data_IF_037571617026
#
_entry.id   IF_037571617026
#
_cell.length_a   1.000
_cell.length_b   1.000
_cell.length_c   1.000
_cell.angle_alpha   90.00
_cell.angle_beta   90.00
_cell.angle_gamma   90.00
#
_symmetry.space_group_name_H-M   'P 1'
#
loop_
_entity.id
_entity.type
_entity.pdbx_description
1 polymer ?
#
# COMPACT_ATOMS: atom_id res chain seq x y z
N UNK A 1 -31.09 -40.67 5.12
CA UNK A 1 -30.75 -39.34 4.79
C UNK A 1 -29.71 -38.62 6.10
N UNK A 2 -30.14 -39.34 7.47
CA UNK A 2 -28.81 -38.98 8.12
C UNK A 2 -27.17 -39.21 7.98
N UNK A 3 -27.80 -40.12 7.54
CA UNK A 3 -25.71 -40.25 6.73
C UNK A 3 -25.02 -39.83 5.78
N UNK A 4 -25.61 -38.79 5.33
CA UNK A 4 -25.46 -37.52 4.42
C UNK A 4 -24.63 -36.59 4.71
N UNK A 5 -25.79 -35.96 6.06
CA UNK A 5 -25.32 -34.86 6.75
C UNK A 5 -24.18 -34.51 7.55
N UNK A 6 -23.65 -35.54 8.49
CA UNK A 6 -21.65 -35.45 8.57
C UNK A 6 -21.23 -35.03 7.67
N UNK A 7 -21.47 -35.74 6.43
CA UNK A 7 -20.12 -36.07 4.87
C UNK A 7 -20.28 -34.36 4.61
N UNK A 8 -21.80 -34.02 4.30
CA UNK A 8 -21.66 -32.34 4.07
C UNK A 8 -21.14 -31.86 4.91
N UNK A 9 -21.12 -31.44 5.92
CA UNK A 9 -20.88 -30.73 6.72
C UNK A 9 -19.29 -30.62 7.08
N UNK A 10 -18.59 -31.81 7.17
CA UNK A 10 -17.71 -32.25 7.41
C UNK A 10 -17.06 -31.45 5.51
N UNK A 11 -17.55 -31.58 4.52
CA UNK A 11 -17.06 -31.13 2.76
C UNK A 11 -17.31 -29.71 3.15
N UNK A 12 -18.62 -29.19 3.73
CA UNK A 12 -18.35 -27.54 3.76
C UNK A 12 -17.15 -26.62 4.60
N UNK A 13 -17.00 -27.63 5.49
CA UNK A 13 -15.88 -26.95 6.31
C UNK A 13 -14.69 -27.05 5.87
N UNK A 14 -14.53 -28.00 5.15
CA UNK A 14 -12.99 -28.34 4.22
C UNK A 14 -12.98 -27.60 3.32
N UNK A 15 -14.08 -27.07 2.43
CA UNK A 15 -14.04 -26.25 1.21
C UNK A 15 -13.71 -24.67 2.52
N UNK A 16 -14.21 -24.32 3.52
CA UNK A 16 -13.79 -23.11 3.78
C UNK A 16 -12.47 -23.33 4.46
N UNK A 17 -12.04 -24.01 5.03
CA UNK A 17 -10.23 -24.17 5.35
C UNK A 17 -9.86 -23.51 3.99
N UNK A 18 -10.26 -24.39 3.19
CA UNK A 18 -9.06 -24.20 1.68
C UNK A 18 -9.01 -23.11 1.19
N UNK A 19 -10.57 -22.70 1.22
CA UNK A 19 -10.33 -20.32 1.15
C UNK A 19 -9.99 -20.02 2.06
N UNK A 20 -9.74 -20.27 2.85
CA UNK A 20 -9.13 -19.30 4.23
C UNK A 20 -7.75 -19.90 3.73
N UNK A 21 -7.11 -20.90 3.77
CA UNK A 21 -5.49 -20.67 3.51
C UNK A 21 -5.48 -20.55 2.42
N UNK A 22 -6.34 -19.98 0.95
CA UNK A 22 -5.75 -19.62 -0.03
C UNK A 22 -5.64 -17.99 0.01
N UNK A 23 -6.56 -18.01 0.47
CA UNK A 23 -6.66 -16.12 0.88
C UNK A 23 -5.58 -15.85 1.91
N UNK A 24 -5.12 -16.57 3.08
CA UNK A 24 -3.59 -16.07 4.09
C UNK A 24 -2.38 -16.42 2.91
N UNK A 25 -1.91 -17.69 1.83
CA UNK A 25 -1.26 -16.93 1.13
C UNK A 25 -0.95 -16.36 0.20
N UNK A 26 -2.40 -15.95 -0.65
CA UNK A 26 -2.17 -14.28 -1.55
C UNK A 26 -1.77 -13.74 -0.57
N UNK A 27 -2.12 -13.28 0.68
CA UNK A 27 -1.85 -11.90 1.38
C UNK A 27 -0.65 -11.88 1.61
N UNK A 28 0.20 -12.84 1.96
CA UNK A 28 2.03 -12.89 2.43
C UNK A 28 2.28 -12.88 1.23
N UNK A 29 2.23 -13.54 -0.28
CA UNK A 29 2.83 -13.76 -1.16
C UNK A 29 2.95 -11.90 -1.66
N UNK A 30 1.18 -11.15 -1.61
CA UNK A 30 1.72 -10.07 -1.51
C UNK A 30 2.39 -8.81 -0.50
N UNK A 31 2.74 -9.13 0.42
CA UNK A 31 3.36 -8.72 1.45
C UNK A 31 4.64 -8.27 1.06
N UNK A 32 5.11 -9.56 0.85
CA UNK A 32 6.44 -9.93 0.54
C UNK A 32 6.81 -9.37 -0.55
N UNK A 33 6.04 -9.20 -1.89
CA UNK A 33 6.32 -8.59 -3.10
C UNK A 33 6.68 -7.40 -2.86
N UNK A 34 5.31 -6.42 -2.14
CA UNK A 34 5.02 -4.86 -1.66
C UNK A 34 6.78 -4.66 -0.31
N UNK A 35 7.01 -5.19 0.06
CA UNK A 35 8.85 -5.49 0.71
C UNK A 35 9.79 -5.56 0.02
N UNK A 36 9.81 -6.26 -1.39
CA UNK A 36 10.77 -6.14 -1.48
C UNK A 36 11.22 -5.03 -2.86
N UNK A 37 9.84 -4.74 -3.31
CA UNK A 37 10.02 -3.05 -4.27
C UNK A 37 10.36 -2.04 -2.90
N UNK A 38 9.47 -2.06 -1.88
CA UNK A 38 10.38 -1.13 -0.73
C UNK A 38 11.38 -0.85 -1.03
N UNK A 39 12.14 -1.74 -0.92
CA UNK A 39 13.76 -2.15 -0.53
C UNK A 39 14.53 -1.96 -1.56
N UNK A 40 14.02 -2.01 -3.17
CA UNK A 40 14.92 -1.77 -3.94
C UNK A 40 14.80 -0.55 -4.44
N UNK A 41 13.35 0.16 -4.33
CA UNK A 41 13.01 1.44 -4.74
C UNK A 41 13.86 2.41 -3.70
N UNK A 42 13.98 2.26 -2.50
CA UNK A 42 14.52 2.95 -1.98
C UNK A 42 16.14 2.96 -1.67
N UNK A 43 16.97 1.45 -1.80
CA UNK A 43 17.80 1.45 -2.30
C UNK A 43 18.39 2.42 -3.38
N UNK A 44 17.68 1.91 -4.71
CA UNK A 44 17.99 2.20 -6.18
C UNK A 44 17.85 4.75 -5.98
N UNK A 45 16.59 5.00 -5.18
CA UNK A 45 16.54 6.16 -4.93
C UNK A 45 17.60 7.17 -3.72
N UNK A 46 17.86 6.60 -3.30
CA UNK A 46 19.15 6.93 -2.72
C UNK A 46 20.55 6.85 -3.77
N UNK A 47 20.85 6.53 -4.47
CA UNK A 47 22.16 6.09 -5.28
C UNK A 47 21.99 7.35 -6.28
N UNK A 48 20.72 7.37 -7.27
CA UNK A 48 20.45 7.90 -8.12
C UNK A 48 19.04 9.07 -8.56
N UNK A 49 18.91 9.83 -9.39
CA UNK A 49 17.53 10.54 -9.31
C UNK A 49 16.89 9.14 -9.85
N UNK A 50 15.60 9.09 -9.70
CA UNK A 50 14.21 8.19 -10.39
C UNK A 50 13.49 8.83 -11.40
N UNK A 51 12.84 8.09 -11.41
CA UNK A 51 11.81 8.57 -12.80
C UNK A 51 10.60 8.68 -11.67
N UNK A 52 9.71 10.09 -12.36
CA UNK A 52 8.55 10.58 -11.65
C UNK A 52 7.23 9.20 -11.46
N UNK A 53 7.37 7.94 -12.07
CA UNK A 53 6.83 6.64 -11.79
C UNK A 53 7.61 5.63 -10.51
N UNK A 54 8.85 5.91 -10.41
CA UNK A 54 9.25 5.50 -9.12
C UNK A 54 9.62 6.24 -8.05
N UNK A 55 9.20 7.50 -8.33
CA UNK A 55 8.82 8.08 -6.62
C UNK A 55 7.69 8.50 -6.53
N UNK A 56 6.53 8.16 -7.44
CA UNK A 56 4.86 7.82 -6.63
C UNK A 56 5.20 6.46 -6.50
N UNK A 57 5.08 5.68 -6.78
CA UNK A 57 5.75 4.32 -5.98
C UNK A 57 5.98 3.98 -4.41
N UNK A 58 7.35 4.34 -4.58
CA UNK A 58 7.96 4.87 -3.49
C UNK A 58 6.79 5.25 -2.53
N UNK A 59 6.76 6.76 -2.64
CA UNK A 59 5.67 7.61 -2.47
C UNK A 59 4.43 6.80 -1.18
N UNK A 60 3.63 6.06 -1.93
CA UNK A 60 2.59 5.67 -2.26
C UNK A 60 2.78 4.32 -1.08
N UNK A 61 4.10 3.45 -1.27
CA UNK A 61 4.07 2.43 -0.05
C UNK A 61 4.90 3.11 1.45
N UNK A 62 5.55 4.53 1.51
CA UNK A 62 5.18 4.62 2.68
C UNK A 62 3.94 5.68 3.18
N UNK A 63 3.17 6.02 2.46
CA UNK A 63 1.77 6.18 2.85
C UNK A 63 0.95 4.81 3.46
N UNK A 64 0.94 3.78 2.35
CA UNK A 64 0.39 2.48 3.20
C UNK A 64 1.16 2.12 4.58
N UNK A 65 2.45 2.68 4.82
CA UNK A 65 3.02 2.51 6.28
C UNK A 65 2.79 3.32 7.13
N UNK A 66 2.21 4.45 6.55
CA UNK A 66 1.93 6.09 7.28
C UNK A 66 2.67 6.32 7.79
N UNK A 67 3.59 6.47 6.68
CA UNK A 67 5.07 7.73 6.73
C UNK A 67 4.91 8.59 6.13
N UNK A 68 3.43 9.38 6.86
CA UNK A 68 3.01 10.52 5.53
C UNK A 68 3.89 11.48 5.46
N UNK A 69 5.20 12.30 5.91
CA UNK A 69 5.80 13.05 5.82
C UNK A 69 6.88 12.22 4.41
N UNK A 70 7.39 11.65 4.63
CA UNK A 70 7.71 10.78 3.72
C UNK A 70 7.42 10.48 2.69
N UNK A 71 6.19 10.47 2.70
CA UNK A 71 5.19 10.28 1.41
C UNK A 71 5.24 11.46 0.36
N UNK A 72 5.06 12.26 1.55
CA UNK A 72 4.78 14.01 0.65
C UNK A 72 5.47 14.00 0.17
N UNK A 73 7.55 14.00 0.77
CA UNK A 73 8.09 14.48 0.08
C UNK A 73 8.37 13.70 -1.45
N UNK A 74 8.39 12.29 -0.98
CA UNK A 74 8.60 11.74 -2.57
C UNK A 74 7.73 11.94 -3.55
N UNK A 75 6.55 12.19 -2.90
CA UNK A 75 5.16 12.93 -4.05
C UNK A 75 5.54 13.92 -4.96
N UNK A 76 6.37 14.96 -4.32
CA UNK A 76 6.64 16.50 -4.77
C UNK A 76 8.05 15.97 -5.17
N UNK A 77 8.67 15.44 -5.27
CA UNK A 77 9.75 14.91 -6.12
C UNK A 77 9.31 14.32 -7.28
N UNK A 78 8.20 13.06 -6.85
CA UNK A 78 7.69 12.89 -8.67
C UNK A 78 6.63 14.00 -9.64
N UNK A 79 6.10 14.67 -8.44
CA UNK A 79 6.00 16.20 -9.66
C UNK A 79 7.01 16.92 -10.37
N UNK A 80 8.38 17.14 -9.81
CA UNK A 80 9.08 17.77 -10.24
C UNK A 80 10.35 17.01 -10.97
N UNK A 81 10.01 15.73 -11.05
CA UNK A 81 10.78 14.59 -11.72
C UNK A 81 10.70 14.59 -13.32
N UNK A 82 9.33 14.64 -13.57
CA UNK A 82 9.41 15.23 -14.95
C UNK A 82 7.96 16.23 -15.69
N UNK A 83 8.79 17.37 -15.88
CA UNK A 83 7.62 18.66 -15.85
C UNK A 83 6.76 18.26 -17.46
N UNK A 84 7.22 17.21 -18.13
CA UNK A 84 5.75 16.98 -18.85
C UNK A 84 4.79 15.81 -18.79
N UNK A 85 4.95 15.84 -16.90
CA UNK A 85 3.57 14.57 -16.58
C UNK A 85 2.32 14.69 -17.07
N UNK A 86 1.62 13.68 -17.71
CA UNK A 86 0.45 13.77 -18.05
C UNK A 86 -0.74 14.41 -17.00
N UNK A 87 -1.83 14.62 -16.92
CA UNK A 87 -2.09 15.64 -16.34
C UNK A 87 -2.94 14.59 -15.42
N UNK A 88 -3.27 13.40 -16.25
CA UNK A 88 -3.89 11.95 -15.25
C UNK A 88 -2.68 11.83 -14.65
N UNK A 89 -1.53 11.49 -14.58
CA UNK A 89 -0.39 11.64 -13.77
C UNK A 89 -0.28 12.27 -12.24
N UNK A 90 -0.19 13.94 -13.11
CA UNK A 90 -0.17 14.93 -11.89
C UNK A 90 -1.77 14.50 -11.04
N UNK A 91 -3.02 14.27 -11.36
CA UNK A 91 -3.76 14.27 -10.66
C UNK A 91 -3.71 13.13 -9.44
N UNK A 92 -3.01 11.98 -10.14
CA UNK A 92 -3.03 10.88 -9.23
C UNK A 92 -2.12 11.33 -7.93
N UNK A 93 -1.07 11.83 -8.66
CA UNK A 93 0.14 12.15 -7.38
C UNK A 93 -0.43 13.09 -6.16
N UNK A 94 -1.44 14.22 -7.14
CA UNK A 94 -1.56 15.30 -5.73
C UNK A 94 -2.67 14.62 -5.33
N UNK A 95 -3.81 13.78 -5.61
CA UNK A 95 -4.85 12.86 -4.15
C UNK A 95 -4.12 12.30 -3.29
N UNK A 96 -3.21 11.49 -3.94
CA UNK A 96 -1.72 10.57 -2.96
C UNK A 96 -1.48 11.86 -1.84
N UNK A 97 -1.05 12.84 -2.03
CA UNK A 97 -0.76 14.10 -1.45
C UNK A 97 -1.61 14.74 -0.36
N UNK A 98 -2.58 14.96 -1.38
CA UNK A 98 -3.87 15.47 -0.81
C UNK A 98 -4.17 14.01 0.88
N UNK A 99 -4.68 12.63 0.24
CA UNK A 99 -4.67 12.12 1.06
C UNK A 99 -3.60 12.07 2.59
N UNK A 100 -2.54 12.11 1.62
CA UNK A 100 -1.39 12.21 2.58
C UNK A 100 -1.77 13.13 4.07
N UNK A 101 -1.81 14.36 3.91
CA UNK A 101 -1.84 15.33 4.58
C UNK A 101 -3.10 15.59 5.60
N UNK A 102 -4.10 15.03 4.99
CA UNK A 102 -5.36 14.56 5.49
C UNK A 102 -5.14 13.51 6.67
N UNK A 103 -4.76 12.71 6.38
CA UNK A 103 -4.35 11.71 7.22
C UNK A 103 -3.46 12.23 8.32
N UNK A 104 -2.24 12.87 7.61
CA UNK A 104 -1.55 13.09 9.17
C UNK A 104 -2.44 14.51 10.31
N UNK A 105 -2.84 14.79 9.54
CA UNK A 105 -3.98 16.19 10.74
C UNK A 105 -4.36 15.47 11.80
N UNK A 106 -5.01 14.41 11.18
CA UNK A 106 -6.27 13.12 11.89
C UNK A 106 -5.28 12.32 12.68
N UNK A 107 -4.02 12.18 12.63
CA UNK A 107 -3.07 11.55 13.51
C UNK A 107 -2.86 12.58 14.67
N UNK A 108 -2.53 13.70 14.17
CA UNK A 108 -2.32 14.96 15.46
C UNK A 108 -3.38 15.39 16.18
N UNK A 109 -4.66 15.05 15.69
CA UNK A 109 -5.56 15.57 16.57
C UNK A 109 -5.79 14.42 17.35
N UNK A 110 -5.54 13.06 17.23
CA UNK A 110 -6.02 11.75 18.09
C UNK A 110 -4.68 11.91 18.78
N UNK A 111 -3.36 12.30 18.38
CA UNK A 111 -2.38 12.66 19.71
C UNK A 111 -2.67 13.32 20.73
N UNK A 112 -3.13 14.67 20.31
CA UNK A 112 -3.75 15.53 21.17
C UNK A 112 -4.89 14.98 22.14
N UNK A 113 -5.86 14.50 21.76
CA UNK A 113 -6.92 13.87 22.44
C UNK A 113 -6.05 13.41 23.45
N UNK A 114 -5.21 12.17 22.98
CA UNK A 114 -4.44 11.29 24.27
C UNK A 114 -3.67 12.09 25.01
N UNK A 115 -3.29 13.17 25.18
CA UNK A 115 -2.45 14.03 26.36
C UNK A 115 -3.47 15.05 26.64
#
# INVERSE_FOLDING_TARGET
MNENLPVAYISALLAILVFAAIYILREVIKTRKQESTFSRLQDKLKKSKGTAEEYYELGSLYLDKKLFVQSITLLEKALKADKQLPVENQALIHNAMGYAYFAQEQYDIAIRQYK
#
